data_IF_929539609776
#
_entry.id   IF_929539609776
#
_cell.length_a   1.000
_cell.length_b   1.000
_cell.length_c   1.000
_cell.angle_alpha   90.00
_cell.angle_beta   90.00
_cell.angle_gamma   90.00
#
_symmetry.space_group_name_H-M   'P 1'
#
loop_
_entity.id
_entity.type
_entity.pdbx_description
1 polymer ?
#
# COMPACT_ATOMS: atom_id res chain seq x y z
N UNK A 1 -13.38 7.03 1.37
CA UNK A 1 -12.60 6.55 1.98
C UNK A 1 -11.18 5.26 0.99
N UNK A 2 -10.52 5.38 1.63
CA UNK A 2 -9.31 5.10 0.29
C UNK A 2 -9.32 3.79 -0.05
N UNK A 3 -8.62 3.32 -1.30
CA UNK A 3 -8.91 1.30 -1.31
C UNK A 3 -7.55 1.30 -2.37
N UNK A 4 -7.16 0.18 -2.17
CA UNK A 4 -5.60 0.05 -2.81
C UNK A 4 -5.96 -1.84 -2.96
N UNK A 5 -5.96 -2.21 -4.16
CA UNK A 5 -5.88 -3.91 -4.36
C UNK A 5 -4.34 -3.69 -4.30
N UNK A 6 -3.87 -4.54 -3.66
CA UNK A 6 -2.52 -5.23 -3.65
C UNK A 6 -2.66 -6.58 -4.95
N UNK A 7 -1.31 -6.30 -5.87
CA UNK A 7 -1.44 -7.41 -6.79
C UNK A 7 0.43 -8.27 -6.17
N UNK A 8 1.27 -7.54 -5.60
CA UNK A 8 2.23 -8.52 -5.29
C UNK A 8 2.74 -7.73 -4.16
N UNK A 9 3.93 -8.09 -3.56
CA UNK A 9 5.18 -7.43 -2.00
C UNK A 9 6.75 -8.17 -2.44
N UNK A 10 7.18 -7.62 -1.94
CA UNK A 10 8.77 -7.71 -2.15
C UNK A 10 9.17 -7.45 -0.91
N UNK A 11 10.30 -8.23 -0.07
CA UNK A 11 11.50 -7.85 1.05
C UNK A 11 12.35 -6.93 0.23
N UNK A 12 12.36 -5.64 0.68
CA UNK A 12 13.37 -4.35 0.11
C UNK A 12 14.74 -4.92 0.60
N UNK A 13 15.69 -5.55 -0.06
CA UNK A 13 16.51 -6.20 0.72
C UNK A 13 17.74 -5.21 0.81
N UNK A 14 17.60 -4.14 0.75
CA UNK A 14 18.46 -2.63 0.88
C UNK A 14 17.90 -1.69 1.98
N UNK A 15 16.56 -2.09 2.66
CA UNK A 15 15.96 -0.81 3.20
C UNK A 15 14.77 -1.28 4.31
N UNK A 16 14.51 -0.30 5.04
CA UNK A 16 13.71 -0.94 6.18
C UNK A 16 12.22 -1.13 6.17
N UNK A 17 11.39 -1.63 5.10
CA UNK A 17 10.29 -2.33 4.37
C UNK A 17 10.35 -3.30 3.93
N UNK A 18 8.87 -3.27 3.56
CA UNK A 18 8.24 -4.52 2.43
C UNK A 18 7.45 -3.65 1.55
N UNK A 19 8.18 -3.63 0.04
CA UNK A 19 7.46 -3.00 -0.74
C UNK A 19 6.20 -3.54 -0.79
N UNK A 20 5.09 -3.29 -0.96
CA UNK A 20 3.73 -3.60 -1.75
C UNK A 20 3.68 -3.19 -2.82
N UNK A 21 3.10 -4.05 -3.98
CA UNK A 21 2.50 -2.93 -5.17
C UNK A 21 1.13 -3.47 -5.28
N UNK A 22 0.32 -2.66 -6.25
CA UNK A 22 -1.44 -3.06 -6.14
C UNK A 22 -1.53 -1.53 -7.09
N UNK A 23 -3.44 -1.61 -7.25
CA UNK A 23 -3.96 -0.71 -8.09
C UNK A 23 -5.07 0.00 -6.99
N UNK A 24 -4.63 1.53 -7.49
CA UNK A 24 -5.47 2.46 -6.43
C UNK A 24 -6.59 2.01 -7.08
N UNK A 25 -7.77 1.46 -6.53
CA UNK A 25 -9.33 1.52 -7.13
C UNK A 25 -10.41 2.43 -6.62
N UNK A 26 -10.06 3.47 -5.53
CA UNK A 26 -10.21 5.17 -5.44
C UNK A 26 -9.70 5.89 -4.00
N UNK A 27 -10.04 7.15 -4.41
CA UNK A 27 -9.25 8.02 -3.62
C UNK A 27 -8.29 8.61 -3.42
N UNK A 28 -7.19 8.78 -2.79
CA UNK A 28 -5.41 9.01 -2.87
C UNK A 28 -5.17 8.07 -1.97
N UNK A 29 -4.04 8.20 -2.03
CA UNK A 29 -2.90 7.76 -1.24
C UNK A 29 -1.67 8.06 -1.16
N UNK A 30 -0.78 8.49 0.17
CA UNK A 30 -0.18 9.54 -0.04
C UNK A 30 0.79 8.82 1.43
N UNK A 31 2.11 9.65 1.67
CA UNK A 31 3.14 8.99 2.27
C UNK A 31 2.43 9.53 3.96
N UNK A 32 2.68 8.41 4.75
CA UNK A 32 2.06 8.81 6.48
C UNK A 32 0.58 8.15 6.21
N UNK A 33 -0.20 8.04 5.40
CA UNK A 33 -0.95 7.45 5.48
C UNK A 33 -1.45 6.03 6.23
N UNK A 34 -1.92 5.51 6.36
CA UNK A 34 -2.35 4.22 7.26
C UNK A 34 -2.88 3.24 6.11
N UNK A 35 -2.14 2.13 6.08
CA UNK A 35 -2.75 0.77 5.63
C UNK A 35 -3.41 -0.02 6.60
N UNK A 36 -5.00 -0.24 6.23
CA UNK A 36 -5.41 -1.35 7.33
C UNK A 36 -5.39 -2.43 6.71
N UNK A 37 -4.65 -3.47 7.56
CA UNK A 37 -4.71 -5.03 6.81
C UNK A 37 -6.15 -5.95 7.77
N UNK A 38 -6.90 -6.86 7.43
CA UNK A 38 -8.11 -7.19 7.92
C UNK A 38 -8.79 -6.80 9.37
N UNK A 39 -8.86 -5.66 9.03
CA UNK A 39 -9.55 -4.45 10.04
C UNK A 39 -9.30 -4.22 11.11
N UNK A 40 -7.44 -4.46 11.45
CA UNK A 40 -7.29 -4.59 12.74
C UNK A 40 -5.92 -4.18 12.58
N UNK A 41 -4.50 -4.39 11.41
CA UNK A 41 -3.68 -4.23 11.99
C UNK A 41 -3.27 -2.52 10.84
N UNK A 42 -2.88 -1.73 11.91
CA UNK A 42 -2.18 -0.21 11.01
C UNK A 42 -1.69 -0.21 10.90
N UNK A 43 -0.88 -0.30 9.77
CA UNK A 43 0.81 -0.18 9.15
C UNK A 43 0.82 1.46 8.12
N UNK A 44 1.90 1.96 8.89
CA UNK A 44 2.24 3.08 8.33
C UNK A 44 2.99 3.32 6.88
N UNK A 45 2.35 3.79 5.54
CA UNK A 45 3.46 4.12 4.71
C UNK A 45 4.17 4.64 4.59
N UNK A 46 5.39 4.44 4.22
CA UNK A 46 6.55 4.85 4.23
C UNK A 46 7.28 6.07 3.15
N UNK A 47 6.82 5.31 1.70
CA UNK A 47 6.66 5.93 0.53
C UNK A 47 5.88 5.40 -0.45
N UNK A 48 5.18 6.52 -1.05
CA UNK A 48 4.31 6.25 -2.27
C UNK A 48 5.17 6.55 -3.73
N UNK A 49 4.91 5.49 -4.63
CA UNK A 49 5.15 6.09 -6.01
C UNK A 49 3.92 5.55 -7.10
N UNK A 50 3.46 6.65 -7.50
CA UNK A 50 2.22 6.31 -8.50
C UNK A 50 3.24 5.93 -10.23
N UNK A 51 2.89 4.94 -10.89
CA UNK A 51 2.76 4.39 -12.44
C UNK A 51 1.18 4.40 -12.51
N UNK A 52 1.30 5.82 -13.75
CA UNK A 52 -0.14 6.34 -14.36
C UNK A 52 -0.35 5.64 -15.94
N UNK A 53 1.25 5.05 -16.05
CA UNK A 53 1.21 5.05 -17.38
C UNK A 53 1.62 3.68 -18.32
N UNK A 54 1.70 2.99 -17.44
CA UNK A 54 2.00 1.20 -17.93
C UNK A 54 0.40 0.76 -18.18
N UNK A 55 -0.14 0.95 -17.35
CA UNK A 55 -1.94 0.71 -17.86
C UNK A 55 -2.83 1.55 -17.95
N UNK A 56 -3.24 2.23 -19.27
CA UNK A 56 -4.04 3.46 -19.63
C UNK A 56 -5.64 2.82 -18.36
N UNK A 57 -6.33 3.85 -17.73
CA UNK A 57 -7.40 3.15 -17.13
C UNK A 57 -7.04 3.02 -15.31
N UNK A 58 -5.86 2.61 -15.18
CA UNK A 58 -5.39 2.10 -13.66
C UNK A 58 -4.43 2.97 -13.27
N UNK A 59 -4.61 2.87 -12.03
CA UNK A 59 -3.12 3.94 -11.47
C UNK A 59 -2.50 3.07 -10.80
N UNK A 60 -1.46 2.27 -11.11
CA UNK A 60 -0.97 1.51 -10.03
C UNK A 60 0.03 2.45 -9.35
N UNK A 61 0.31 1.43 -7.94
CA UNK A 61 0.77 2.23 -6.60
C UNK A 61 1.54 1.27 -6.22
N UNK A 62 3.01 2.05 -5.62
CA UNK A 62 4.27 1.29 -5.07
C UNK A 62 4.20 2.03 -3.49
N UNK A 63 3.78 0.82 -2.84
CA UNK A 63 3.60 1.17 -1.24
C UNK A 63 4.78 0.42 -0.04
N UNK A 64 5.65 1.10 0.07
CA UNK A 64 6.80 0.69 1.40
C UNK A 64 5.77 0.73 2.60
N UNK A 65 6.17 0.17 3.18
CA UNK A 65 5.56 -0.21 5.19
C UNK A 65 6.79 -1.01 5.78
N UNK A 66 6.39 -1.02 6.83
CA UNK A 66 7.51 -1.03 7.64
C UNK A 66 7.38 -2.45 8.36
N UNK A 67 8.59 -3.15 8.34
CA UNK A 67 8.76 -4.58 8.88
C UNK A 67 8.36 -4.86 10.20
N UNK A 68 8.22 -3.58 11.23
CA UNK A 68 7.91 -3.85 12.07
C UNK A 68 6.43 -5.14 12.60
N UNK A 69 5.98 -4.95 11.30
CA UNK A 69 4.91 -6.09 11.37
C UNK A 69 4.95 -7.35 10.31
N UNK A 70 4.60 -8.44 11.17
CA UNK A 70 4.72 -9.76 10.35
C UNK A 70 3.79 -9.98 9.43
N UNK A 71 4.05 -9.13 8.16
CA UNK A 71 3.38 -8.91 6.93
C UNK A 71 3.66 -10.38 6.23
N UNK A 72 3.01 -11.28 5.51
CA UNK A 72 2.77 -12.40 5.14
C UNK A 72 2.58 -11.65 3.45
N UNK A 73 3.40 -11.41 2.75
CA UNK A 73 2.36 -10.54 1.79
C UNK A 73 1.95 -11.28 0.78
N UNK A 74 2.24 -12.82 0.28
CA UNK A 74 1.92 -13.83 -0.57
C UNK A 74 -0.29 -13.82 -0.28
N UNK A 75 -0.21 -13.68 1.45
CA UNK A 75 -1.36 -13.47 1.89
C UNK A 75 -2.34 -12.39 1.38
N UNK A 76 -1.86 -11.72 1.03
CA UNK A 76 -2.02 -10.05 0.42
C UNK A 76 -2.92 -10.30 -0.43
N UNK A 77 -1.88 -10.88 -1.97
CA UNK A 77 -1.97 -11.08 -3.17
C UNK A 77 -3.81 -11.12 -3.48
N UNK A 78 -4.25 -9.88 -4.96
CA UNK A 78 -5.14 -10.27 -5.02
C UNK A 78 -6.47 -9.73 -3.96
N UNK A 79 -6.33 -9.14 -2.74
CA UNK A 79 -7.07 -8.43 -2.18
C UNK A 79 -7.31 -7.28 -2.18
N UNK A 80 -8.43 -6.49 -1.49
CA UNK A 80 -8.70 -4.97 -1.25
C UNK A 80 -8.26 -4.42 -0.24
N UNK A 81 -7.57 -4.02 0.48
CA UNK A 81 -7.37 -3.04 1.98
C UNK A 81 -7.80 -1.49 1.54
N UNK A 82 -8.52 -0.89 3.13
CA UNK A 82 -8.48 0.48 3.45
C UNK A 82 -7.16 1.14 3.55
N UNK A 83 -7.41 2.37 3.38
CA UNK A 83 -5.86 3.38 3.73
C UNK A 83 -7.01 4.83 4.18
N UNK A 84 -6.36 4.68 5.41
CA UNK A 84 -6.77 5.90 6.33
C UNK A 84 -5.70 7.02 5.87
N UNK A 85 -6.49 8.23 5.64
CA UNK A 85 -5.45 9.18 5.20
C UNK A 85 -5.57 10.10 6.58
N UNK A 86 -4.01 10.22 6.92
CA UNK A 86 -3.42 11.05 8.28
C UNK A 86 -4.40 12.72 7.83
N UNK A 87 -5.14 12.99 8.60
CA UNK A 87 -5.74 14.59 8.26
C UNK A 87 -4.91 15.71 7.87
N UNK A 88 -5.14 16.37 6.87
CA UNK A 88 -4.06 17.49 7.12
C UNK A 88 -4.33 18.99 7.96
N UNK A 89 -2.93 18.29 8.71
CA UNK A 89 -3.17 19.74 10.04
C UNK A 89 -2.23 21.30 9.16
#
# INVERSE_FOLDING_TARGET
MNKVKIDNGFYNQGQEGLLLTGILLSGKVQKNDILILNDIDRIPIIEVEFDENTFPGTIHVRLMVSRDHDIIWHKLYGKEYKIDSTKRH
#
